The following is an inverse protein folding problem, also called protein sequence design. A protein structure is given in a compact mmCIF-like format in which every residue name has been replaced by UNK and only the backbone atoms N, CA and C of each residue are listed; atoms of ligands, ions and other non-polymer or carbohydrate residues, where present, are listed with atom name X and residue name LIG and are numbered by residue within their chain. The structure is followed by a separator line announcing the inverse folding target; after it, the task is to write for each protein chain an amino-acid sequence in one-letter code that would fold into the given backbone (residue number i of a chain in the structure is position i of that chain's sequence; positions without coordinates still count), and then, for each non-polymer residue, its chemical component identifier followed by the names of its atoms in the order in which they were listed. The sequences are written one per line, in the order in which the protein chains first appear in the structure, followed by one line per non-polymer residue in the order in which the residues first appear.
data_IF_012067766577
#
_entry.id   IF_012067766577
#
_cell.length_a   1.000
_cell.length_b   1.000
_cell.length_c   1.000
_cell.angle_alpha   90.00
_cell.angle_beta   90.00
_cell.angle_gamma   90.00
#
_symmetry.space_group_name_H-M   'P 1'
#
loop_
_entity.id
_entity.type
_entity.pdbx_description
1 polymer ?
#
# COMPACT_ATOMS: atom_id res chain seq x y z
N UNK A 1 26.11 -2.84 -0.21
CA UNK A 1 25.11 -2.21 0.28
C UNK A 1 24.55 -2.12 0.80
N UNK A 2 23.57 -1.72 1.52
CA UNK A 2 22.23 -1.82 1.79
C UNK A 2 21.45 -1.74 1.01
N UNK A 3 20.48 -1.52 0.37
CA UNK A 3 19.19 -0.91 -0.33
C UNK A 3 18.44 -0.08 0.37
N UNK A 4 17.38 0.87 0.04
CA UNK A 4 16.77 1.04 0.69
C UNK A 4 15.18 1.42 -0.90
N UNK A 5 14.48 0.86 -0.73
CA UNK A 5 13.39 1.70 -1.34
C UNK A 5 12.30 2.19 -0.48
N UNK A 6 11.89 3.17 -0.92
CA UNK A 6 10.45 3.72 -0.51
C UNK A 6 9.07 3.49 -0.96
N UNK A 7 8.00 3.32 -0.14
CA UNK A 7 6.52 2.61 -0.89
C UNK A 7 5.84 3.76 0.41
N UNK A 8 4.46 3.86 -0.77
CA UNK A 8 3.85 5.08 -0.30
C UNK A 8 2.23 4.61 -0.62
N UNK A 9 1.55 4.28 0.45
CA UNK A 9 0.00 3.79 -0.16
C UNK A 9 -0.76 4.69 0.46
N UNK A 10 -1.87 3.79 -0.40
CA UNK A 10 -3.42 4.98 0.01
C UNK A 10 -3.97 5.86 -0.90
N UNK A 11 -2.60 5.93 -2.34
CA UNK A 11 -3.22 7.53 -3.45
C UNK A 11 -3.74 8.61 -2.77
N UNK A 12 -3.07 8.79 -1.11
CA UNK A 12 -3.21 10.44 -0.97
C UNK A 12 -2.65 11.09 -1.77
N UNK A 13 -2.99 12.69 -2.10
CA UNK A 13 -2.36 13.40 -2.92
C UNK A 13 -0.92 14.05 -2.05
N UNK A 14 -0.69 14.05 -1.02
CA UNK A 14 0.65 14.41 -0.19
C UNK A 14 1.76 13.14 -0.89
N UNK A 15 1.31 12.10 -1.15
CA UNK A 15 2.47 10.80 -1.53
C UNK A 15 2.54 11.85 -2.99
N UNK A 16 1.52 12.14 -3.97
CA UNK A 16 2.23 12.68 -5.08
C UNK A 16 2.98 14.37 -4.60
N UNK A 17 2.34 14.75 -3.90
CA UNK A 17 2.87 16.25 -3.31
C UNK A 17 4.78 15.51 -3.10
N UNK A 18 5.40 14.77 -2.36
CA UNK A 18 6.33 14.72 -2.14
C UNK A 18 7.20 13.67 -3.19
N UNK A 19 6.75 13.39 -4.18
CA UNK A 19 7.46 12.71 -5.39
C UNK A 19 8.24 13.84 -6.40
N UNK A 20 8.05 14.85 -6.08
CA UNK A 20 9.11 16.24 -6.86
C UNK A 20 9.96 16.01 -5.98
N UNK A 21 10.52 15.98 -4.93
CA UNK A 21 11.65 15.85 -3.69
C UNK A 21 11.98 14.60 -3.93
N UNK A 22 11.52 13.57 -3.92
CA UNK A 22 12.00 12.32 -4.45
C UNK A 22 12.76 12.23 -5.86
N UNK A 23 11.97 13.03 -7.06
CA UNK A 23 12.81 13.13 -8.38
C UNK A 23 13.93 13.70 -8.28
N UNK A 24 13.71 14.87 -7.55
CA UNK A 24 14.93 15.57 -7.33
C UNK A 24 16.33 15.24 -6.81
N UNK A 25 15.81 14.63 -5.67
CA UNK A 25 16.99 13.62 -4.97
C UNK A 25 17.12 12.23 -5.79
N UNK A 26 17.05 12.30 -6.73
CA UNK A 26 16.84 10.90 -7.75
C UNK A 26 16.47 9.79 -6.63
N UNK A 27 15.55 8.96 -5.92
CA UNK A 27 15.36 8.45 -4.89
C UNK A 27 13.81 7.27 -5.30
N UNK A 28 14.16 6.53 -5.69
CA UNK A 28 13.47 5.25 -6.10
C UNK A 28 11.77 4.92 -5.89
N UNK A 29 10.78 4.98 -5.67
CA UNK A 29 9.94 4.68 -5.04
C UNK A 29 8.54 3.90 -5.79
N UNK A 30 7.80 3.21 -4.82
CA UNK A 30 6.41 2.81 -5.23
C UNK A 30 5.42 3.23 -4.80
N UNK A 31 4.21 3.38 -5.59
CA UNK A 31 3.06 4.03 -5.08
C UNK A 31 2.18 3.15 -5.11
N UNK A 32 1.52 2.72 -3.65
CA UNK A 32 0.53 1.55 -4.44
C UNK A 32 -0.55 2.37 -4.18
N UNK A 33 -1.89 1.56 -4.95
CA UNK A 33 -2.79 2.75 -5.22
C UNK A 33 -4.19 1.74 -5.08
N UNK A 34 -5.32 1.79 -4.10
CA UNK A 34 -6.67 1.32 -3.62
C UNK A 34 -7.19 1.91 -5.04
N UNK A 35 -7.38 1.15 -5.96
CA UNK A 35 -8.18 1.66 -7.68
C UNK A 35 -9.11 2.23 -7.48
N UNK A 36 -10.27 1.76 -6.46
CA UNK A 36 -11.32 2.77 -5.74
C UNK A 36 -11.84 4.41 -5.19
N UNK A 37 -10.14 4.46 -4.86
CA UNK A 37 -9.81 5.45 -4.38
C UNK A 37 -9.75 6.48 -5.55
N UNK A 38 -9.16 6.20 -6.69
CA UNK A 38 -9.07 7.07 -8.06
C UNK A 38 -9.64 6.94 -8.87
N UNK A 39 -10.77 5.93 -9.28
CA UNK A 39 -11.29 5.73 -10.49
C UNK A 39 -12.91 5.36 -10.31
N UNK A 40 -13.55 5.46 -9.72
CA UNK A 40 -14.79 5.45 -8.45
C UNK A 40 -15.24 6.86 -9.09
N UNK A 41 -16.77 6.48 -9.71
CA UNK A 41 -17.81 7.51 -9.57
C UNK A 41 -18.71 8.33 -9.35
N UNK A 42 -18.62 7.77 -7.77
CA UNK A 42 -19.71 7.82 -6.52
C UNK A 42 -18.95 8.52 -5.18
N UNK A 43 -19.41 10.08 -5.15
CA UNK A 43 -18.85 10.45 -3.83
C UNK A 43 -19.63 9.82 -2.66
N UNK A 44 -20.76 9.19 -2.72
CA UNK A 44 -21.11 8.48 -1.55
C UNK A 44 -20.05 7.39 -0.83
N UNK A 45 -19.43 6.62 -1.69
CA UNK A 45 -18.55 5.50 -1.09
C UNK A 45 -17.35 6.07 -0.41
N UNK A 46 -16.83 6.75 -1.42
CA UNK A 46 -15.33 7.86 -1.24
C UNK A 46 -15.45 8.22 0.24
N UNK A 47 -16.71 8.71 1.06
CA UNK A 47 -16.90 9.35 2.04
C UNK A 47 -16.89 8.19 3.05
N UNK A 48 -17.44 7.05 3.43
CA UNK A 48 -17.69 6.34 3.71
C UNK A 48 -16.31 5.80 4.06
N UNK A 49 -15.49 5.48 3.16
CA UNK A 49 -13.92 4.79 3.09
C UNK A 49 -13.18 5.66 3.75
N UNK A 50 -13.34 7.20 3.62
CA UNK A 50 -12.28 7.98 4.02
C UNK A 50 -12.66 8.37 5.39
N UNK A 51 -13.41 8.50 6.41
CA UNK A 51 -14.13 8.90 7.05
C UNK A 51 -13.88 7.50 8.37
N UNK A 52 -13.71 6.18 7.02
CA UNK A 52 -13.00 4.95 8.31
C UNK A 52 -11.35 5.67 8.24
N UNK A 53 -10.90 5.77 7.13
CA UNK A 53 -9.32 5.70 7.31
C UNK A 53 -9.04 7.02 8.07
N UNK A 54 -9.39 8.04 7.99
CA UNK A 54 -9.57 9.35 9.05
C UNK A 54 -9.60 9.44 10.08
N UNK A 55 -10.63 8.38 10.83
CA UNK A 55 -10.96 7.89 12.07
C UNK A 55 -9.73 7.49 12.83
N UNK A 56 -9.32 6.73 12.04
CA UNK A 56 -8.10 6.20 12.54
C UNK A 56 -6.86 6.64 12.85
N UNK A 57 -6.72 7.99 12.09
CA UNK A 57 -5.63 8.54 11.54
C UNK A 57 -5.49 9.94 12.11
N UNK A 58 -5.65 10.34 13.59
CA UNK A 58 -5.78 11.84 13.97
C UNK A 58 -4.96 13.25 13.66
N UNK A 59 -3.84 12.73 12.23
CA UNK A 59 -3.24 13.70 11.78
C UNK A 59 -4.02 14.62 11.12
N UNK A 60 -5.79 14.71 10.78
CA UNK A 60 -6.29 15.18 9.91
C UNK A 60 -7.43 16.54 11.03
N UNK A 61 -7.08 16.11 12.13
CA UNK A 61 -7.51 17.66 12.70
C UNK A 61 -6.65 18.70 12.63
N UNK A 62 -5.80 18.72 11.99
CA UNK A 62 -4.93 20.26 11.88
C UNK A 62 -5.39 20.44 10.41
N UNK A 63 -5.84 19.62 9.39
CA UNK A 63 -6.67 20.24 8.31
C UNK A 63 -7.96 20.88 8.59
N UNK A 64 -8.58 21.86 8.37
CA UNK A 64 -9.49 22.71 8.22
C UNK A 64 -10.57 22.38 7.12
N UNK A 65 -10.29 21.40 6.87
CA UNK A 65 -11.28 20.43 6.09
C UNK A 65 -12.74 20.65 5.84
N UNK A 66 -13.35 21.54 5.08
CA UNK A 66 -14.82 21.60 4.97
C UNK A 66 -15.36 20.26 4.67
N UNK A 67 -15.42 19.46 5.57
CA UNK A 67 -16.64 18.10 5.17
C UNK A 67 -16.96 17.90 3.96
N UNK A 68 -17.66 18.68 3.29
CA UNK A 68 -19.00 18.70 2.47
C UNK A 68 -17.64 18.42 0.97
N UNK A 69 -17.25 19.43 0.88
CA UNK A 69 -16.31 19.98 -0.45
C UNK A 69 -15.18 19.32 -0.99
N UNK A 70 -14.88 18.60 0.00
CA UNK A 70 -12.98 18.46 -0.20
C UNK A 70 -12.74 16.97 -0.25
N UNK A 71 -13.51 16.06 -0.33
CA UNK A 71 -12.87 14.73 -0.76
C UNK A 71 -12.01 13.93 -1.72
N UNK A 72 -12.51 14.97 -3.03
CA UNK A 72 -12.06 14.91 -3.89
C UNK A 72 -10.70 15.37 -4.01
N UNK A 73 -10.44 16.01 -3.64
CA UNK A 73 -8.70 17.09 -3.40
C UNK A 73 -7.88 15.86 -2.59
N UNK A 74 -8.39 15.06 -1.96
CA UNK A 74 -7.22 14.67 -0.93
C UNK A 74 -6.57 12.99 -1.41
N UNK A 75 -7.24 12.32 -2.58
CA UNK A 75 -6.75 11.28 -3.50
C UNK A 75 -6.11 12.17 -4.85
N UNK A 76 -4.79 10.97 -5.00
CA UNK A 76 -4.54 11.56 -6.07
C UNK A 76 -5.20 11.01 -7.59
N UNK A 77 -5.16 12.10 -8.40
CA UNK A 77 -6.15 11.58 -9.89
C UNK A 77 -5.52 10.95 -10.32
N UNK A 78 -5.85 10.62 -11.69
CA UNK A 78 -5.20 9.64 -13.18
C UNK A 78 -4.71 10.02 -13.27
N UNK A 79 -4.68 11.47 -13.26
CA UNK A 79 -3.19 12.15 -14.42
C UNK A 79 -2.20 12.43 -13.11
N UNK A 80 -2.57 12.43 -11.66
CA UNK A 80 -1.13 12.28 -11.11
C UNK A 80 -0.74 11.09 -11.30
N UNK A 81 -0.91 9.59 -11.60
CA UNK A 81 -0.79 8.17 -11.67
C UNK A 81 -0.29 8.44 -13.14
N UNK A 82 -0.09 9.12 -13.99
CA UNK A 82 0.46 9.06 -15.55
C UNK A 82 1.50 9.70 -15.46
N UNK A 83 1.83 11.17 -14.92
CA UNK A 83 2.65 11.92 -13.93
C UNK A 83 3.93 11.24 -13.00
N UNK A 84 3.49 10.27 -12.57
CA UNK A 84 4.45 9.29 -11.69
C UNK A 84 5.13 8.76 -12.51
N UNK A 85 4.42 7.98 -13.40
CA UNK A 85 4.92 7.03 -14.60
C UNK A 85 5.85 7.53 -15.66
N UNK A 86 5.51 9.00 -15.55
CA UNK A 86 6.92 9.44 -16.84
C UNK A 86 7.98 10.37 -15.93
N UNK A 87 7.95 10.47 -14.43
CA UNK A 87 8.85 10.46 -13.86
C UNK A 87 9.54 8.94 -13.44
N UNK A 88 9.56 8.26 -14.10
CA UNK A 88 9.69 6.43 -13.39
C UNK A 88 9.62 6.30 -12.65
N UNK A 89 8.61 6.83 -11.43
CA UNK A 89 8.42 5.92 -9.94
C UNK A 89 7.15 4.42 -10.60
N UNK A 90 7.02 3.85 -9.70
CA UNK A 90 6.57 2.54 -9.80
C UNK A 90 5.44 2.66 -9.40
N UNK A 91 4.30 2.24 -10.16
CA UNK A 91 2.89 2.04 -9.46
C UNK A 91 2.43 0.49 -9.30
N UNK A 92 1.68 0.45 -8.09
CA UNK A 92 1.70 -0.98 -7.60
C UNK A 92 0.35 -1.08 -6.97
N UNK A 93 -0.26 -2.42 -6.85
CA UNK A 93 -1.93 -2.39 -6.10
C UNK A 93 -2.23 -2.42 -4.92
N UNK A 94 -2.85 -2.02 -4.69
CA UNK A 94 -3.40 -2.11 -2.94
C UNK A 94 -4.88 -2.56 -2.75
N UNK A 95 -4.97 -3.42 -3.70
CA UNK A 95 -6.79 -3.72 -3.70
C UNK A 95 -7.42 -2.65 -4.62
N UNK A 96 -8.50 -3.29 -5.03
CA UNK A 96 -10.21 -2.62 -5.32
C UNK A 96 -10.38 -1.42 -4.41
N UNK A 97 -11.22 -2.12 -3.39
CA UNK A 97 -11.51 -1.18 -2.14
C UNK A 97 -10.79 -0.93 -0.84
N UNK A 98 -9.95 -1.26 -0.76
CA UNK A 98 -9.02 -0.96 0.32
C UNK A 98 -8.91 -2.14 1.42
N UNK A 99 -9.73 -3.24 1.44
CA UNK A 99 -10.56 -4.27 2.29
C UNK A 99 -9.45 -5.00 2.94
N UNK A 100 -9.54 -5.73 3.78
CA UNK A 100 -8.84 -6.73 4.02
C UNK A 100 -8.94 -8.02 3.49
N UNK A 101 -7.64 -8.76 3.39
CA UNK A 101 -8.19 -9.93 2.25
C UNK A 101 -7.67 -11.01 3.25
N UNK A 102 -9.07 -11.06 3.92
CA UNK A 102 -8.90 -12.50 5.21
C UNK A 102 -9.77 -13.32 4.55
N UNK A 103 -10.22 -14.50 5.53
CA UNK A 103 -11.04 -15.58 5.20
C UNK A 103 -12.60 -15.58 5.00
N UNK A 104 -12.95 -14.27 5.57
CA UNK A 104 -14.61 -13.73 5.40
C UNK A 104 -14.59 -13.35 4.22
N UNK A 105 -13.71 -13.29 3.05
CA UNK A 105 -14.01 -12.80 1.49
C UNK A 105 -13.98 -14.16 1.17
N UNK A 106 -15.36 -14.31 0.14
CA UNK A 106 -15.14 -15.46 -1.17
C UNK A 106 -14.41 -15.22 -2.41
N UNK A 107 -13.92 -16.63 -2.89
CA UNK A 107 -13.37 -16.48 -3.68
C UNK A 107 -13.50 -15.09 -4.98
N UNK A 108 -14.81 -14.67 -5.18
CA UNK A 108 -14.95 -14.11 -6.50
C UNK A 108 -14.69 -12.86 -5.51
N UNK A 109 -15.08 -12.15 -4.14
CA UNK A 109 -14.42 -10.98 -3.62
C UNK A 109 -13.10 -10.78 -3.88
N UNK A 110 -12.32 -11.93 -3.46
CA UNK A 110 -10.44 -11.81 -3.58
C UNK A 110 -10.65 -11.69 -4.88
N UNK A 111 -11.15 -12.61 -6.03
CA UNK A 111 -11.35 -12.25 -6.98
C UNK A 111 -10.92 -10.73 -7.82
N UNK A 112 -12.21 -10.18 -7.33
CA UNK A 112 -12.00 -8.49 -7.88
C UNK A 112 -10.75 -7.38 -7.11
N UNK A 113 -11.09 -7.97 -5.69
CA UNK A 113 -9.95 -7.33 -4.72
C UNK A 113 -8.41 -7.46 -5.57
N UNK A 114 -8.00 -8.46 -5.84
CA UNK A 114 -6.69 -8.93 -6.42
C UNK A 114 -6.79 -9.14 -7.84
N UNK A 115 -7.27 -9.31 -8.33
CA UNK A 115 -7.18 -9.65 -10.01
C UNK A 115 -7.78 -8.42 -10.95
N UNK A 116 -9.12 -7.96 -10.66
CA UNK A 116 -9.73 -7.01 -11.39
C UNK A 116 -9.26 -6.04 -10.93
N UNK A 117 -8.71 -5.59 -9.68
CA UNK A 117 -7.81 -4.19 -9.27
C UNK A 117 -6.91 -4.06 -10.26
N UNK A 118 -5.82 -5.03 -10.67
CA UNK A 118 -4.65 -5.02 -11.05
C UNK A 118 -5.31 -4.84 -12.84
N UNK A 119 -6.16 -5.39 -13.43
CA UNK A 119 -6.79 -5.41 -14.49
C UNK A 119 -7.44 -3.46 -14.72
N UNK A 120 -7.67 -3.16 -13.80
CA UNK A 120 -8.11 -1.47 -13.80
C UNK A 120 -7.20 -0.54 -14.40
N UNK A 121 -6.44 -1.43 -13.33
CA UNK A 121 -5.04 0.04 -13.56
C UNK A 121 -4.05 -0.20 -14.64
N UNK A 122 -3.80 -1.51 -14.88
CA UNK A 122 -3.22 -1.32 -16.35
C UNK A 122 -3.82 -0.70 -16.94
N UNK A 123 -5.21 -1.40 -17.47
CA UNK A 123 -6.01 -0.72 -18.77
C UNK A 123 -6.03 0.78 -19.01
N UNK A 124 -6.24 1.27 -17.61
CA UNK A 124 -6.10 2.88 -17.64
C UNK A 124 -4.95 3.59 -17.63
N UNK A 125 -3.75 2.88 -16.85
CA UNK A 125 -1.97 3.07 -17.16
C UNK A 125 -1.31 2.76 -18.51
N UNK A 126 -1.85 1.78 -18.99
CA UNK A 126 -1.18 1.39 -20.04
C UNK A 126 0.39 1.00 -20.13
N UNK A 127 0.16 0.49 -18.52
CA UNK A 127 1.87 -0.17 -17.95
C UNK A 127 1.76 -1.38 -17.59
N UNK A 128 2.05 -2.11 -17.25
CA UNK A 128 2.55 -3.72 -16.37
C UNK A 128 1.94 -3.11 -14.78
N UNK A 129 1.28 -3.63 -13.55
CA UNK A 129 1.52 -3.49 -12.33
C UNK A 129 2.25 -4.88 -11.96
N UNK A 130 3.25 -4.58 -11.84
CA UNK A 130 3.79 -6.03 -10.67
C UNK A 130 3.90 -6.45 -9.57
N UNK A 131 3.62 -5.39 -8.69
CA UNK A 131 3.49 -5.04 -7.90
C UNK A 131 1.90 -5.02 -6.63
N UNK A 132 2.11 -5.70 -5.85
CA UNK A 132 0.83 -5.90 -4.82
C UNK A 132 1.22 -5.02 -3.33
N UNK A 133 0.35 -4.52 -2.58
CA UNK A 133 0.77 -4.55 -1.20
C UNK A 133 -0.36 -4.61 -0.54
N UNK A 134 -0.34 -5.26 0.47
CA UNK A 134 -1.54 -6.05 1.57
C UNK A 134 -1.91 -4.62 2.46
N UNK A 135 -3.37 -4.62 2.27
CA UNK A 135 -4.12 -3.64 3.26
C UNK A 135 -3.83 -3.61 4.94
N UNK A 136 -3.85 -2.79 4.90
CA UNK A 136 -3.60 -2.94 6.80
C UNK A 136 -2.54 -3.49 7.21
N UNK A 137 -2.53 -4.70 7.22
CA UNK A 137 -1.66 -5.93 7.38
C UNK A 137 -1.25 -6.22 9.06
N UNK A 138 -2.91 -6.28 9.47
CA UNK A 138 -2.39 -6.73 10.80
C UNK A 138 -2.99 -8.09 10.73
N UNK A 139 -2.53 -9.23 11.50
CA UNK A 139 -2.98 -10.58 11.71
C UNK A 139 -4.29 -10.85 11.08
N UNK A 140 -5.55 -9.67 10.92
CA UNK A 140 -6.80 -10.06 10.19
C UNK A 140 -7.03 -9.87 8.77
N UNK A 141 -5.40 -9.38 8.14
CA UNK A 141 -5.47 -9.32 6.83
C UNK A 141 -5.22 -9.96 5.94
N UNK A 142 -5.32 -10.81 6.49
CA UNK A 142 -4.35 -12.17 5.70
C UNK A 142 -4.86 -13.27 5.22
N UNK A 143 -5.28 -14.05 4.35
CA UNK A 143 -5.49 -15.26 4.18
C UNK A 143 -4.61 -16.50 3.13
N UNK A 144 -4.74 -17.72 3.00
CA UNK A 144 -4.16 -18.19 2.26
C UNK A 144 -4.09 -18.16 0.48
N UNK A 145 -5.57 -18.24 0.64
CA UNK A 145 -6.31 -17.85 -0.81
C UNK A 145 -6.05 -16.61 -1.48
N UNK A 146 -5.95 -15.39 -0.62
CA UNK A 146 -5.42 -14.19 -1.40
C UNK A 146 -4.19 -14.44 -1.40
N UNK A 147 -3.28 -14.81 -0.62
CA UNK A 147 -1.88 -15.50 -0.81
C UNK A 147 -1.42 -15.79 -1.86
N UNK A 148 -2.20 -17.22 -2.61
CA UNK A 148 -1.68 -17.96 -3.84
C UNK A 148 -2.13 -16.63 -5.19
N UNK A 149 -3.54 -16.33 -4.91
CA UNK A 149 -4.11 -15.16 -6.04
C UNK A 149 -2.96 -13.95 -6.03
N UNK A 150 -2.44 -13.77 -5.39
CA UNK A 150 -1.44 -12.58 -5.38
C UNK A 150 -0.14 -13.26 -5.76
N UNK A 151 0.27 -14.12 -5.39
CA UNK A 151 1.52 -15.34 -6.09
C UNK A 151 1.13 -15.20 -7.95
N UNK A 152 -0.06 -15.85 -8.23
CA UNK A 152 -0.15 -16.04 -9.58
C UNK A 152 -0.07 -14.65 -10.40
N UNK A 153 -0.52 -13.37 -9.49
CA UNK A 153 -0.74 -12.31 -10.27
C UNK A 153 0.04 -11.31 -10.71
N UNK A 154 1.31 -11.55 -9.42
CA UNK A 154 2.06 -10.39 -9.16
C UNK A 154 3.35 -10.86 -9.09
N UNK A 155 4.35 -10.01 -9.51
CA UNK A 155 5.46 -10.54 -9.32
C UNK A 155 6.02 -10.80 -7.68
N UNK A 156 5.80 -9.23 -7.08
CA UNK A 156 6.42 -9.44 -5.62
C UNK A 156 5.31 -8.26 -4.94
N UNK A 157 5.20 -9.52 -3.51
CA UNK A 157 4.13 -8.58 -2.83
C UNK A 157 4.44 -8.19 -1.40
N UNK A 158 4.40 -7.12 -0.68
CA UNK A 158 4.86 -6.14 0.18
C UNK A 158 3.82 -6.22 1.46
N UNK A 159 4.08 -6.67 2.96
CA UNK A 159 3.59 -6.85 4.36
C UNK A 159 4.65 -5.92 5.05
N UNK A 160 3.21 -5.91 6.62
CA UNK A 160 4.06 -5.15 7.23
C UNK A 160 4.73 -5.11 8.32
N UNK A 161 5.07 -6.30 8.72
CA UNK A 161 5.75 -7.04 9.91
C UNK A 161 7.11 -7.02 9.30
N UNK A 162 7.75 -5.75 9.93
CA UNK A 162 9.23 -4.97 9.76
C UNK A 162 10.56 -6.44 9.46
N UNK A 163 10.81 -6.89 8.13
CA UNK A 163 11.95 -7.42 8.09
C UNK A 163 12.79 -7.16 6.88
N UNK A 164 13.93 -6.92 6.87
CA UNK A 164 15.08 -6.55 6.00
C UNK A 164 14.95 -7.67 5.08
N UNK A 165 14.37 -7.76 3.37
CA UNK A 165 14.10 -8.13 2.61
C UNK A 165 15.69 -8.50 2.27
N UNK A 166 15.96 -10.42 1.93
CA UNK A 166 17.28 -11.32 1.83
C UNK A 166 16.76 -11.75 0.13
N UNK A 167 17.80 -11.89 -0.61
CA UNK A 167 17.70 -12.42 -2.15
C UNK A 167 16.85 -13.27 -2.35
N UNK A 168 17.12 -14.41 -1.45
CA UNK A 168 16.70 -15.71 -1.37
C UNK A 168 15.78 -15.53 -0.41
N UNK A 169 14.67 -14.45 -0.14
CA UNK A 169 13.52 -14.77 0.38
C UNK A 169 12.72 -14.94 -0.13
N UNK A 170 11.02 -15.08 -0.18
CA UNK A 170 10.06 -15.52 -0.68
C UNK A 170 9.50 -13.66 -1.35
N UNK A 171 9.76 -13.68 -2.32
CA UNK A 171 9.52 -12.29 -3.21
C UNK A 171 7.45 -11.35 -2.90
N UNK A 172 7.00 -12.94 -2.50
CA UNK A 172 5.47 -12.13 -2.16
C UNK A 172 5.50 -12.28 -0.42
N UNK A 173 6.13 -12.17 0.46
CA UNK A 173 6.40 -12.04 2.01
C UNK A 173 7.42 -10.78 2.17
N UNK A 174 7.40 -9.86 1.09
CA UNK A 174 8.43 -8.81 1.20
C UNK A 174 7.83 -7.51 2.67
N UNK A 175 8.70 -7.82 3.91
CA UNK A 175 8.14 -7.20 4.97
C UNK A 175 8.61 -5.27 4.78
N UNK A 176 7.87 -4.70 5.02
CA UNK A 176 8.49 -3.03 5.44
C UNK A 176 8.00 -3.01 6.72
N UNK A 177 8.60 -1.81 7.03
CA UNK A 177 9.00 -0.79 8.02
C UNK A 177 7.83 0.37 8.31
N UNK A 178 7.48 0.54 9.04
CA UNK A 178 6.31 1.76 8.72
C UNK A 178 6.83 2.69 9.46
N UNK A 179 7.39 4.02 8.70
CA UNK A 179 7.62 4.96 9.51
C UNK A 179 6.63 6.42 9.23
N UNK A 180 5.99 7.09 10.43
CA UNK A 180 5.30 8.06 10.32
C UNK A 180 5.93 9.24 10.15
N UNK A 181 4.93 9.96 9.82
CA UNK A 181 5.44 11.42 9.68
C UNK A 181 6.04 11.98 10.99
N UNK A 182 5.72 11.80 12.60
CA UNK A 182 5.91 12.39 13.07
C UNK A 182 6.86 11.60 14.16
N UNK A 183 7.74 10.51 13.43
CA UNK A 183 9.02 10.01 14.09
C UNK A 183 10.38 11.05 13.87
N UNK A 184 10.67 10.65 14.82
CA UNK A 184 12.26 11.63 15.06
C UNK A 184 13.48 10.49 14.18
N UNK A 185 14.23 11.62 13.80
CA UNK A 185 15.22 10.63 13.06
C UNK A 185 15.61 9.54 13.68
N UNK A 186 15.69 9.76 15.18
CA UNK A 186 16.48 8.81 15.70
C UNK A 186 15.62 7.40 16.01
N UNK A 187 14.33 7.92 16.07
CA UNK A 187 13.20 6.54 15.64
C UNK A 187 13.41 6.01 14.10
N UNK A 188 13.70 6.82 13.38
CA UNK A 188 13.66 5.99 12.10
C UNK A 188 14.97 5.12 11.83
N UNK A 189 15.71 5.92 12.12
CA UNK A 189 17.32 5.26 12.88
C UNK A 189 17.52 3.82 13.54
N UNK A 190 16.90 3.76 14.28
CA UNK A 190 16.61 2.96 15.53
C UNK A 190 15.26 1.79 14.48
N UNK A 191 15.00 2.22 14.05
CA UNK A 191 13.91 1.26 13.64
C UNK A 191 14.62 0.49 11.83
N UNK A 192 15.46 1.20 11.47
CA UNK A 192 16.28 0.94 10.08
C UNK A 192 17.78 0.17 10.45
N UNK A 193 17.51 0.13 12.02
CA UNK A 193 19.04 -0.58 12.58
C UNK A 193 18.98 -2.41 12.34
N UNK A 194 18.06 -2.88 12.07
CA UNK A 194 17.35 -3.99 12.04
C UNK A 194 17.48 -4.93 13.79
N UNK A 195 17.32 -3.93 14.56
CA UNK A 195 16.87 -4.16 16.29
C UNK A 195 15.37 -4.31 15.86
N UNK A 196 14.72 -3.62 15.27
CA UNK A 196 13.69 -3.22 15.71
C UNK A 196 12.63 -4.83 14.46
N UNK A 197 13.44 -5.56 14.00
CA UNK A 197 13.03 -6.88 13.29
C UNK A 197 12.48 -7.96 14.14
N UNK A 198 13.63 -8.27 15.15
CA UNK A 198 13.04 -9.25 16.83
C UNK A 198 12.16 -8.54 17.12
N UNK A 199 11.59 -7.77 17.16
CA UNK A 199 10.25 -7.11 17.93
C UNK A 199 8.94 -7.74 17.23
N UNK A 200 9.02 -8.61 16.18
CA UNK A 200 8.02 -8.77 15.17
C UNK A 200 8.62 -10.63 14.46
N UNK A 201 9.65 -10.65 15.23
CA UNK A 201 9.44 -12.48 14.73
C UNK A 201 8.12 -13.33 14.92
N UNK A 202 7.66 -13.24 16.10
CA UNK A 202 6.21 -14.04 16.99
C UNK A 202 5.13 -13.91 15.59
N UNK A 203 5.01 -12.33 15.60
CA UNK A 203 3.91 -11.67 14.55
C UNK A 203 4.46 -12.50 12.75
N UNK A 204 5.46 -13.16 12.50
CA UNK A 204 5.87 -13.30 11.24
C UNK A 204 5.48 -14.63 11.13
N UNK A 205 6.04 -15.60 12.53
CA UNK A 205 6.03 -16.97 12.30
C UNK A 205 4.53 -16.75 12.17
N UNK A 206 3.55 -16.78 13.18
CA UNK A 206 1.83 -16.32 12.97
C UNK A 206 1.31 -15.95 11.74
N UNK A 207 1.90 -15.23 11.07
CA UNK A 207 1.62 -14.96 9.31
C UNK A 207 1.79 -16.24 8.69
N UNK A 208 3.23 -16.76 8.87
CA UNK A 208 3.58 -18.13 7.92
C UNK A 208 2.36 -19.02 8.30
N UNK A 209 1.71 -19.39 9.31
CA UNK A 209 0.65 -20.35 9.99
C UNK A 209 -0.28 -19.94 9.10
N UNK A 210 -0.55 -19.00 9.04
CA UNK A 210 -2.21 -18.25 8.37
C UNK A 210 -1.53 -18.36 6.52
N UNK A 211 -0.64 -18.23 6.08
CA UNK A 211 -0.27 -18.71 4.53
C UNK A 211 -0.47 -19.62 3.93
N UNK A 212 0.12 -20.64 5.10
CA UNK A 212 0.35 -21.90 4.48
C UNK A 212 -0.62 -22.87 4.86
N UNK A 213 -1.55 -22.43 5.10
CA UNK A 213 -2.99 -23.41 5.26
C UNK A 213 -3.56 -23.54 3.91
#
# INVERSE_FOLDING_TARGET
KPKLILTFDDAHVSNFQISKILQKENVPAVFFIPVNFVYRDSEQNLKQEYDLAVNKFTILSDYNLDKKNNYNKLSMTHENLLELIDKNFQIGCHSLNHVRLNDNLSINELQKEVVESKIILEKNLKTKIDYFCWVIGDKKSYSSKAYNLIKENYKLSFMTLCESFKINSDHHKIHRFNVETNFSLNQVAFILSGIYEFMYNKRRAELNDILNK
#
